data_IF_091884761627
#
_entry.id   IF_091884761627
#
_cell.length_a   1.000
_cell.length_b   1.000
_cell.length_c   1.000
_cell.angle_alpha   90.00
_cell.angle_beta   90.00
_cell.angle_gamma   90.00
#
_symmetry.space_group_name_H-M   'P 1'
#
loop_
_entity.id
_entity.type
_entity.pdbx_description
1 polymer ?
#
# COMPACT_ATOMS: atom_id res chain seq x y z
N UNK A 1 28.16 -36.36 25.51
CA UNK A 1 27.91 -36.13 23.61
C UNK A 1 27.02 -35.15 23.81
N UNK A 2 27.12 -33.69 23.88
CA UNK A 2 25.93 -32.76 23.73
C UNK A 2 26.18 -32.17 22.61
N UNK A 3 25.62 -32.15 21.61
CA UNK A 3 25.04 -31.61 20.38
C UNK A 3 24.61 -30.37 20.42
N UNK A 4 25.14 -28.99 20.73
CA UNK A 4 25.34 -27.67 20.11
C UNK A 4 24.33 -27.31 18.55
N UNK A 5 23.23 -27.51 18.50
CA UNK A 5 22.43 -27.14 17.15
C UNK A 5 22.98 -25.78 16.88
N UNK A 6 23.40 -25.28 15.91
CA UNK A 6 24.18 -23.90 15.69
C UNK A 6 22.77 -23.74 15.07
N UNK A 7 21.72 -22.66 15.60
CA UNK A 7 20.53 -22.67 15.00
C UNK A 7 21.06 -21.00 14.25
N UNK A 8 21.41 -20.80 12.92
CA UNK A 8 21.64 -19.70 11.90
C UNK A 8 20.26 -18.36 12.48
N UNK A 9 20.36 -17.24 12.87
CA UNK A 9 19.47 -16.69 12.92
C UNK A 9 19.22 -15.68 11.67
N UNK A 10 18.06 -16.00 10.92
CA UNK A 10 17.68 -15.55 9.81
C UNK A 10 17.77 -14.03 10.23
N UNK A 11 18.81 -13.57 9.44
CA UNK A 11 18.06 -11.79 9.21
C UNK A 11 16.52 -11.16 8.53
N UNK A 12 15.57 -10.71 10.19
CA UNK A 12 14.21 -10.55 9.78
C UNK A 12 13.92 -9.36 8.64
N UNK A 13 13.49 -9.33 7.88
CA UNK A 13 13.26 -8.50 6.27
C UNK A 13 13.44 -7.32 7.21
N UNK A 14 12.85 -7.00 8.24
CA UNK A 14 12.37 -5.82 8.96
C UNK A 14 13.69 -5.15 9.57
N UNK A 15 14.56 -5.92 9.91
CA UNK A 15 15.93 -5.48 10.15
C UNK A 15 17.08 -5.44 8.81
N UNK A 16 16.66 -5.94 7.60
CA UNK A 16 17.13 -5.16 6.49
C UNK A 16 16.93 -3.85 6.29
N UNK A 17 15.61 -3.58 5.81
CA UNK A 17 15.25 -1.93 6.04
C UNK A 17 15.80 -0.88 6.82
N UNK A 18 16.09 -1.57 8.12
CA UNK A 18 16.82 -0.59 8.97
C UNK A 18 18.03 -0.63 8.68
N UNK A 19 18.74 -1.66 8.20
CA UNK A 19 20.09 -0.96 7.84
C UNK A 19 20.22 -0.91 6.73
N UNK A 20 19.66 -0.48 5.75
CA UNK A 20 19.88 -0.26 4.15
C UNK A 20 19.85 1.55 4.60
N UNK A 21 18.93 2.14 4.99
CA UNK A 21 18.64 3.68 5.29
C UNK A 21 20.21 3.76 6.10
N UNK A 22 20.68 3.42 6.77
CA UNK A 22 21.72 3.97 7.78
C UNK A 22 23.51 3.88 6.26
N UNK A 23 23.11 3.20 5.28
CA UNK A 23 24.36 3.04 4.94
C UNK A 23 24.21 4.29 3.10
N UNK A 24 23.41 4.46 3.12
CA UNK A 24 22.73 5.81 1.40
C UNK A 24 23.37 7.47 1.86
N UNK A 25 24.17 7.30 3.28
CA UNK A 25 24.93 8.76 3.50
C UNK A 25 26.08 9.62 3.10
N UNK A 26 26.44 8.29 2.44
CA UNK A 26 28.14 8.46 2.46
C UNK A 26 28.60 8.47 1.37
N UNK A 27 27.90 9.04 0.01
CA UNK A 27 28.48 9.18 -1.30
C UNK A 27 27.72 10.18 -2.19
N UNK A 28 27.91 11.77 -2.09
CA UNK A 28 26.93 12.78 -2.08
C UNK A 28 28.04 13.53 -2.52
N UNK A 29 29.24 13.71 -3.67
CA UNK A 29 29.86 14.95 -4.48
C UNK A 29 30.10 14.49 -5.80
N UNK A 30 29.43 15.15 -6.70
CA UNK A 30 29.53 15.29 -8.22
C UNK A 30 27.94 15.73 -9.15
N UNK A 31 27.75 16.86 -9.11
CA UNK A 31 27.60 17.05 -9.94
C UNK A 31 25.91 16.55 -10.93
N UNK A 32 24.70 17.17 -11.11
CA UNK A 32 23.55 16.98 -12.05
C UNK A 32 22.15 16.21 -11.07
N UNK A 33 21.54 17.52 -11.08
CA UNK A 33 20.21 17.25 -10.24
C UNK A 33 19.18 16.49 -11.31
N UNK A 34 19.25 15.05 -10.71
CA UNK A 34 18.36 14.42 -11.00
C UNK A 34 17.14 14.30 -9.00
N UNK A 35 16.59 15.06 -8.64
CA UNK A 35 16.15 14.81 -7.81
C UNK A 35 14.94 13.96 -7.69
N UNK A 36 14.85 12.85 -7.16
CA UNK A 36 13.68 12.04 -6.76
C UNK A 36 13.99 10.16 -6.65
N UNK A 37 14.97 10.00 -6.61
CA UNK A 37 15.13 8.54 -5.99
C UNK A 37 16.02 8.04 -6.07
N UNK A 38 16.72 7.25 -4.75
CA UNK A 38 18.07 6.68 -4.89
C UNK A 38 18.02 5.93 -5.83
N UNK A 39 18.93 6.04 -7.23
CA UNK A 39 18.99 4.88 -7.63
C UNK A 39 19.98 3.89 -7.05
N UNK A 40 18.97 2.92 -6.28
CA UNK A 40 19.70 1.59 -6.22
C UNK A 40 19.90 0.68 -7.75
N UNK A 41 21.44 1.60 -7.72
CA UNK A 41 21.88 -0.34 -9.17
C UNK A 41 22.06 -1.20 -7.67
N UNK A 42 20.77 -1.60 -7.92
CA UNK A 42 20.92 -3.03 -7.75
C UNK A 42 21.53 -4.24 -9.13
N UNK A 43 22.88 -4.74 -8.62
CA UNK A 43 23.45 -5.69 -9.62
C UNK A 43 22.29 -6.66 -10.08
N UNK A 44 21.30 -6.71 -8.94
CA UNK A 44 20.52 -8.04 -9.57
C UNK A 44 18.90 -7.46 -9.87
N UNK A 45 18.14 -7.70 -10.77
CA UNK A 45 16.55 -7.03 -11.45
C UNK A 45 15.75 -7.75 -9.61
N UNK A 46 15.76 -6.63 -9.41
CA UNK A 46 14.28 -6.37 -8.31
C UNK A 46 12.93 -6.81 -8.62
N UNK A 47 12.34 -8.70 -8.42
CA UNK A 47 11.26 -8.17 -8.37
C UNK A 47 10.31 -8.53 -7.37
N UNK A 48 9.04 -7.43 -7.60
CA UNK A 48 8.23 -7.70 -6.89
C UNK A 48 7.01 -8.39 -7.11
N UNK A 49 6.30 -8.85 -5.89
CA UNK A 49 5.02 -9.89 -6.43
C UNK A 49 3.81 -8.83 -6.11
N UNK A 50 2.92 -8.64 -6.52
CA UNK A 50 2.04 -7.96 -5.98
C UNK A 50 0.68 -9.29 -6.12
N UNK A 51 -0.29 -9.31 -5.21
CA UNK A 51 -1.33 -9.91 -5.39
C UNK A 51 -2.39 -8.99 -5.15
N UNK A 52 -3.88 -9.49 -5.78
CA UNK A 52 -5.04 -8.28 -5.73
C UNK A 52 -6.58 -8.85 -6.34
N UNK A 53 -7.18 -8.36 -6.39
CA UNK A 53 -8.36 -7.77 -7.39
C UNK A 53 -7.89 -7.40 -8.92
N UNK A 54 -8.46 -8.34 -9.79
CA UNK A 54 -8.02 -8.15 -10.99
C UNK A 54 -8.14 -6.42 -11.48
N UNK A 55 -8.77 -5.34 -10.70
CA UNK A 55 -8.92 -4.32 -11.46
C UNK A 55 -7.49 -3.73 -11.73
N UNK A 56 -6.63 -3.65 -11.19
CA UNK A 56 -5.34 -2.68 -11.18
C UNK A 56 -4.37 -4.08 -12.20
N UNK A 57 -4.46 -5.41 -12.06
CA UNK A 57 -3.64 -6.32 -12.39
C UNK A 57 -3.98 -6.33 -13.99
N UNK A 58 -3.05 -5.16 -14.59
CA UNK A 58 -2.99 -5.09 -15.97
C UNK A 58 -1.50 -5.14 -16.69
N UNK A 59 -1.53 -6.09 -17.63
CA UNK A 59 0.24 -6.18 -18.12
C UNK A 59 0.60 -5.01 -18.42
N UNK A 60 0.05 -3.54 -18.75
CA UNK A 60 0.74 -2.79 -19.29
C UNK A 60 1.35 -1.77 -18.13
N UNK A 61 0.95 -2.13 -16.74
CA UNK A 61 1.44 -1.47 -15.29
C UNK A 61 2.89 -2.48 -15.12
N UNK A 62 2.40 -3.35 -15.26
CA UNK A 62 4.07 -4.61 -14.98
C UNK A 62 5.24 -3.59 -16.56
N UNK A 63 4.62 -3.67 -17.22
CA UNK A 63 5.45 -3.58 -18.27
C UNK A 63 6.02 -2.20 -18.19
N UNK A 64 5.32 -0.65 -17.61
CA UNK A 64 5.86 0.18 -17.66
C UNK A 64 6.25 0.86 -16.15
N UNK A 65 6.27 -0.19 -15.41
CA UNK A 65 7.09 -0.57 -13.90
C UNK A 65 8.58 -0.82 -14.90
N UNK A 66 8.61 -2.03 -15.30
CA UNK A 66 10.13 -2.26 -15.80
C UNK A 66 10.76 -1.60 -17.14
N UNK A 67 9.82 -0.80 -17.44
CA UNK A 67 10.33 0.78 -18.40
C UNK A 67 11.23 1.55 -17.10
N UNK A 68 10.35 2.28 -16.81
CA UNK A 68 10.35 3.51 -15.91
C UNK A 68 11.36 2.99 -14.62
N UNK A 69 11.34 1.46 -14.03
CA UNK A 69 11.66 1.24 -12.43
C UNK A 69 13.17 0.30 -12.66
N UNK A 70 13.04 -0.17 -14.22
CA UNK A 70 13.71 -1.40 -14.21
C UNK A 70 13.47 -2.76 -13.17
N UNK A 71 11.93 -2.81 -12.64
CA UNK A 71 11.50 -3.51 -11.40
C UNK A 71 10.35 -4.52 -12.30
N UNK A 72 10.75 -6.00 -12.36
CA UNK A 72 9.72 -6.73 -12.70
C UNK A 72 8.64 -6.65 -11.84
N UNK A 73 7.39 -6.77 -11.96
CA UNK A 73 5.96 -7.01 -11.32
C UNK A 73 5.43 -8.05 -11.28
N UNK A 74 5.12 -8.73 -10.69
CA UNK A 74 4.48 -10.25 -10.94
C UNK A 74 3.46 -10.34 -10.05
N UNK A 75 2.05 -9.85 -10.84
CA UNK A 75 0.74 -9.98 -10.54
C UNK A 75 -0.09 -11.24 -10.36
N UNK A 76 -0.57 -11.47 -9.38
CA UNK A 76 -1.72 -12.42 -9.11
C UNK A 76 -3.15 -11.80 -8.79
N UNK A 77 -3.63 -11.94 -9.73
CA UNK A 77 -5.86 -11.60 -9.56
C UNK A 77 -5.81 -12.60 -8.39
N UNK A 78 -6.91 -12.55 -7.77
CA UNK A 78 -8.11 -12.91 -6.57
C UNK A 78 -8.84 -12.42 -6.55
N UNK A 79 -9.48 -13.01 -5.81
CA UNK A 79 -11.08 -12.37 -5.12
C UNK A 79 -10.86 -11.65 -3.97
N UNK A 80 -11.91 -10.86 -3.21
CA UNK A 80 -11.47 -10.36 -2.03
C UNK A 80 -11.55 -10.89 -1.44
N UNK A 81 -12.03 -11.72 -0.64
CA UNK A 81 -12.17 -12.97 0.58
C UNK A 81 -11.27 -13.82 0.70
N UNK A 82 -10.33 -14.19 -0.89
CA UNK A 82 -9.38 -14.99 -0.80
C UNK A 82 -7.88 -13.65 -0.35
N UNK A 83 -8.17 -12.65 -1.20
CA UNK A 83 -7.39 -11.56 -0.56
C UNK A 83 -6.77 -10.98 0.37
N UNK A 84 -8.42 -10.92 1.23
CA UNK A 84 -7.71 -11.08 2.84
C UNK A 84 -7.62 -12.18 3.30
N UNK A 85 -7.39 -13.06 2.96
CA UNK A 85 -6.88 -14.58 3.46
C UNK A 85 -5.39 -14.27 3.22
N UNK A 86 -5.17 -14.49 2.24
CA UNK A 86 -3.87 -14.75 1.88
C UNK A 86 -2.84 -13.54 2.08
N UNK A 87 -3.53 -12.15 2.39
CA UNK A 87 -2.77 -11.14 2.84
C UNK A 87 -2.34 -11.20 4.30
N UNK A 88 -2.92 -12.12 5.55
CA UNK A 88 -2.79 -12.52 7.00
C UNK A 88 -2.42 -13.95 7.01
N UNK A 89 -2.62 -15.18 5.98
CA UNK A 89 -2.18 -16.39 6.34
C UNK A 89 -0.42 -16.38 5.74
N UNK A 90 -0.58 -15.65 4.45
CA UNK A 90 0.97 -15.86 3.84
C UNK A 90 1.40 -14.93 3.66
N UNK A 91 1.98 -14.01 4.86
CA UNK A 91 2.97 -12.82 4.82
C UNK A 91 4.08 -12.69 3.37
N UNK A 92 4.39 -13.78 3.66
CA UNK A 92 6.13 -13.32 3.78
C UNK A 92 5.93 -14.01 1.50
N UNK A 93 4.29 -14.00 1.27
CA UNK A 93 3.86 -15.03 -0.35
C UNK A 93 4.12 -13.51 -1.05
N UNK A 94 4.21 -12.26 -0.19
CA UNK A 94 3.93 -10.76 -1.36
C UNK A 94 4.53 -9.93 -0.70
N UNK A 95 4.68 -8.86 -1.29
CA UNK A 95 5.53 -7.47 -1.45
C UNK A 95 4.65 -6.41 -1.45
N UNK A 96 3.86 -6.33 -2.46
CA UNK A 96 2.65 -5.52 -2.23
C UNK A 96 1.40 -5.94 -2.38
N UNK A 97 0.26 -5.57 -1.59
CA UNK A 97 -1.24 -6.53 -1.16
C UNK A 97 -2.09 -5.07 -2.13
N UNK A 98 -2.36 -5.44 -3.19
CA UNK A 98 -3.67 -4.72 -3.81
C UNK A 98 -4.82 -4.71 -3.24
N UNK A 99 -5.06 -4.28 -2.43
CA UNK A 99 -6.71 -4.59 -1.83
C UNK A 99 -7.60 -3.70 -1.76
N UNK A 100 -9.17 -4.05 -1.34
CA UNK A 100 -10.16 -2.76 -1.11
C UNK A 100 -9.88 -2.31 -0.01
N UNK A 101 -10.15 -1.23 0.33
CA UNK A 101 -10.35 -0.44 1.82
C UNK A 101 -10.92 -0.68 2.78
N UNK A 102 -12.25 -1.28 2.51
CA UNK A 102 -12.76 -2.24 3.51
C UNK A 102 -12.29 -3.54 3.88
N UNK A 103 -11.37 -3.99 3.21
CA UNK A 103 -10.80 -5.18 3.69
C UNK A 103 -9.81 -4.81 4.67
N UNK A 104 -9.28 -3.67 5.02
CA UNK A 104 -8.03 -3.24 5.10
C UNK A 104 -8.49 -2.98 6.84
N UNK A 105 -9.64 -3.01 7.12
CA UNK A 105 -10.21 -3.61 8.60
C UNK A 105 -10.05 -4.58 9.50
N UNK A 106 -9.63 -5.51 8.64
CA UNK A 106 -9.65 -7.26 9.09
C UNK A 106 -8.10 -7.15 9.15
N UNK A 107 -7.44 -6.37 8.07
CA UNK A 107 -5.95 -7.23 7.50
C UNK A 107 -4.72 -6.55 8.31
N UNK A 108 -5.07 -4.76 8.44
CA UNK A 108 -4.23 -3.94 9.00
C UNK A 108 -3.64 -3.84 10.06
N UNK A 109 -4.68 -4.57 11.28
CA UNK A 109 -4.73 -4.61 12.64
C UNK A 109 -3.77 -5.70 13.16
N UNK A 110 -3.86 -6.80 12.15
CA UNK A 110 -2.90 -7.91 12.53
C UNK A 110 -1.18 -7.98 11.65
N UNK A 111 -0.60 -6.72 11.94
CA UNK A 111 0.52 -6.45 11.22
C UNK A 111 1.40 -7.08 10.71
N UNK A 112 0.53 -7.05 9.15
CA UNK A 112 1.12 -7.72 8.20
C UNK A 112 1.33 -6.95 7.25
N UNK A 113 0.33 -5.46 7.01
CA UNK A 113 0.89 -4.64 6.42
C UNK A 113 1.49 -3.18 7.15
N UNK A 114 2.64 -2.61 6.06
CA UNK A 114 3.16 -1.96 7.13
C UNK A 114 2.80 -0.04 6.32
N UNK A 115 2.23 0.75 7.46
CA UNK A 115 1.79 2.24 6.86
C UNK A 115 3.30 2.19 6.40
N UNK A 116 3.24 3.41 5.45
CA UNK A 116 3.55 4.49 4.29
C UNK A 116 3.59 5.81 4.99
N UNK A 117 5.53 6.11 5.11
CA UNK A 117 5.35 8.04 5.60
C UNK A 117 4.79 8.59 3.91
N UNK A 118 3.62 9.81 4.89
CA UNK A 118 3.86 10.24 3.77
C UNK A 118 4.10 11.45 3.01
N UNK A 119 5.49 11.53 3.64
CA UNK A 119 6.48 12.81 3.13
C UNK A 119 7.21 11.62 2.18
N UNK A 120 7.02 10.87 2.10
CA UNK A 120 8.13 10.09 0.63
C UNK A 120 7.08 9.71 -0.14
N UNK A 121 5.98 9.68 -0.35
CA UNK A 121 5.15 10.24 -1.22
C UNK A 121 4.71 11.17 -2.11
N UNK A 122 5.42 10.96 -3.10
CA UNK A 122 5.71 12.21 -3.81
C UNK A 122 3.74 12.91 -4.51
N UNK A 123 3.65 12.00 -5.04
CA UNK A 123 1.87 12.38 -5.02
C UNK A 123 0.88 12.38 -4.20
N UNK A 124 1.23 12.45 -2.89
CA UNK A 124 0.76 11.99 -1.59
C UNK A 124 -0.30 13.85 -1.69
N UNK A 125 -0.24 14.67 -2.01
CA UNK A 125 -0.94 16.11 -2.25
C UNK A 125 -1.99 15.83 -3.41
N UNK A 126 -1.79 15.19 -4.29
CA UNK A 126 -2.45 14.73 -5.37
C UNK A 126 -3.64 13.64 -5.12
N UNK A 127 -3.69 12.63 -3.90
CA UNK A 127 -4.27 12.19 -3.49
C UNK A 127 -5.97 12.85 -3.64
N UNK A 128 -7.15 12.71 -4.03
CA UNK A 128 -8.25 13.01 -4.11
C UNK A 128 -8.80 13.07 -2.32
N UNK A 129 -9.11 14.46 -1.73
CA UNK A 129 -9.57 14.41 -0.38
C UNK A 129 -10.26 13.83 0.32
N UNK A 130 -10.95 13.69 -0.68
CA UNK A 130 -12.30 12.15 0.28
C UNK A 130 -11.60 10.95 0.86
N UNK A 131 -10.48 10.27 0.04
CA UNK A 131 -9.69 9.65 0.77
C UNK A 131 -8.84 9.94 2.21
N UNK A 132 -8.47 11.28 2.40
CA UNK A 132 -8.04 11.36 3.64
C UNK A 132 -8.82 11.80 4.58
N UNK A 133 -9.80 12.59 4.19
CA UNK A 133 -10.68 13.45 5.15
C UNK A 133 -11.90 12.80 4.84
N UNK A 134 -12.29 11.96 4.47
CA UNK A 134 -13.79 11.66 4.06
C UNK A 134 -14.65 13.07 3.56
N UNK A 135 -13.72 14.17 2.55
CA UNK A 135 -14.80 15.35 2.42
C UNK A 135 -14.09 15.47 0.64
N UNK A 136 -14.78 15.67 -0.11
CA UNK A 136 -14.44 15.88 -1.82
C UNK A 136 -14.42 17.43 -1.91
N UNK A 137 -14.96 17.94 -0.89
CA UNK A 137 -14.54 19.36 -0.64
C UNK A 137 -14.85 20.16 0.56
N UNK A 138 -14.25 20.85 0.90
CA UNK A 138 -14.25 21.22 2.58
C UNK A 138 -15.37 21.41 3.31
N UNK A 139 -16.38 22.33 2.22
CA UNK A 139 -17.93 21.94 2.68
C UNK A 139 -18.91 20.65 2.34
N UNK A 140 -18.44 19.62 2.17
CA UNK A 140 -18.98 18.47 1.52
C UNK A 140 -19.48 17.79 3.15
N UNK A 141 -20.45 17.21 3.41
CA UNK A 141 -20.83 16.28 4.77
C UNK A 141 -19.63 15.03 3.87
N UNK A 142 -19.17 14.74 5.64
CA UNK A 142 -18.34 13.31 5.61
C UNK A 142 -19.07 12.54 5.44
N UNK A 143 -18.08 11.71 4.46
CA UNK A 143 -18.43 10.32 4.05
C UNK A 143 -18.93 9.30 5.27
N UNK A 144 -20.19 8.60 4.99
CA UNK A 144 -20.43 7.75 6.18
C UNK A 144 -20.10 6.63 5.93
N UNK A 145 -20.55 5.60 7.04
CA UNK A 145 -20.16 4.22 6.63
C UNK A 145 -18.80 3.56 6.89
N UNK A 146 -18.39 2.48 6.10
CA UNK A 146 -17.68 2.38 5.70
C UNK A 146 -16.43 3.16 4.43
N UNK A 147 -15.89 4.00 5.05
CA UNK A 147 -15.65 5.20 3.79
C UNK A 147 -13.87 5.18 4.10
N UNK A 148 -13.52 5.12 3.13
CA UNK A 148 -11.67 5.02 2.98
C UNK A 148 -11.20 5.84 3.83
N UNK A 149 -10.97 7.22 4.73
CA UNK A 149 -10.71 7.93 5.52
C UNK A 149 -10.63 6.91 6.83
N UNK A 150 -11.47 6.44 7.17
CA UNK A 150 -11.33 5.72 8.29
C UNK A 150 -10.64 4.52 8.71
N UNK A 151 -9.99 4.42 7.25
CA UNK A 151 -9.02 3.27 7.49
C UNK A 151 -7.71 3.63 7.01
N UNK A 152 -7.60 5.16 6.83
CA UNK A 152 -6.61 5.70 5.91
C UNK A 152 -5.10 6.30 6.50
N UNK A 153 -5.29 6.13 8.12
CA UNK A 153 -4.10 6.72 8.84
C UNK A 153 -4.13 5.63 10.06
N UNK A 154 -2.65 5.72 10.20
CA UNK A 154 -2.25 5.27 11.80
C UNK A 154 -1.37 6.03 12.45
N UNK A 155 -1.15 6.53 13.85
CA UNK A 155 -0.34 7.29 14.64
C UNK A 155 1.21 6.72 14.43
N UNK A 156 1.20 6.26 13.86
CA UNK A 156 3.02 5.83 14.19
C UNK A 156 3.35 4.32 13.09
N UNK A 157 4.82 4.03 13.02
CA UNK A 157 5.42 3.41 11.49
C UNK A 157 4.88 2.08 12.35
N UNK A 158 4.72 1.88 13.45
CA UNK A 158 4.37 0.37 14.27
C UNK A 158 3.32 0.52 14.55
N UNK A 159 2.17 1.22 14.77
CA UNK A 159 0.55 1.29 15.21
C UNK A 159 -0.11 0.42 13.69
N UNK A 160 -0.85 -0.33 14.89
CA UNK A 160 -2.15 -1.21 14.23
C UNK A 160 -3.15 -1.03 14.18
N UNK A 161 -3.41 0.52 14.72
CA UNK A 161 -4.70 1.19 15.05
C UNK A 161 -4.94 2.18 14.44
N UNK A 162 -5.96 2.21 13.44
CA UNK A 162 -6.55 3.33 13.34
C UNK A 162 -6.48 4.82 13.83
N UNK A 163 -5.95 5.18 12.72
CA UNK A 163 -5.99 7.36 13.74
C UNK A 163 -7.30 7.63 13.45
N UNK A 164 -8.00 8.69 14.18
CA UNK A 164 -8.97 9.12 13.83
C UNK A 164 -9.17 10.27 12.57
N UNK A 165 -8.06 10.64 12.33
CA UNK A 165 -7.86 11.68 11.18
C UNK A 165 -6.53 11.11 10.63
N UNK A 166 -6.35 12.27 10.06
CA UNK A 166 -4.66 12.35 8.49
C UNK A 166 -3.60 12.36 9.65
N UNK A 167 -2.86 11.82 9.30
CA UNK A 167 -1.27 11.70 10.34
C UNK A 167 -0.05 12.15 9.04
N UNK A 168 1.10 11.61 9.22
CA UNK A 168 2.23 11.20 8.63
C UNK A 168 2.42 9.59 8.10
N UNK A 169 1.61 8.97 8.76
CA UNK A 169 1.54 7.46 8.56
C UNK A 169 0.33 7.13 7.77
N UNK A 170 0.34 6.67 6.31
CA UNK A 170 -0.52 6.36 5.99
C UNK A 170 -0.86 4.82 5.49
N UNK A 171 -1.91 4.09 5.10
CA UNK A 171 -2.34 2.68 5.05
C UNK A 171 -2.13 1.76 4.09
N UNK A 172 -2.66 3.23 2.83
CA UNK A 172 -2.88 2.88 1.50
C UNK A 172 -2.84 3.97 0.43
N UNK A 173 -2.23 3.24 -0.57
CA UNK A 173 -1.91 4.76 -1.60
C UNK A 173 -3.53 4.15 -3.00
N UNK A 174 -4.64 4.85 -2.74
CA UNK A 174 -5.79 4.84 -3.79
C UNK A 174 -5.59 4.59 -4.83
N UNK A 175 -5.54 3.56 -5.72
CA UNK A 175 -5.20 3.38 -7.61
C UNK A 175 -5.98 3.45 -8.25
N UNK A 176 -7.64 3.17 -7.49
CA UNK A 176 -8.29 3.01 -8.60
C UNK A 176 -9.90 2.87 -7.59
N UNK A 177 -10.54 3.36 -7.75
CA UNK A 177 -12.03 3.65 -7.38
C UNK A 177 -13.24 3.65 -7.97
N UNK A 178 -14.68 3.13 -7.56
CA UNK A 178 -15.93 3.39 -7.60
C UNK A 178 -16.51 3.96 -7.02
N UNK A 179 -18.01 4.24 -7.51
CA UNK A 179 -18.98 4.57 -6.68
C UNK A 179 -19.72 3.61 -6.76
N UNK A 180 -20.25 3.04 -5.84
CA UNK A 180 -21.64 2.00 -6.11
C UNK A 180 -23.26 2.87 -5.69
N UNK A 181 -23.89 2.42 -6.53
CA UNK A 181 -25.27 3.52 -6.45
C UNK A 181 -26.49 2.12 -6.87
N UNK A 182 -27.15 2.93 -6.52
CA UNK A 182 -28.59 2.26 -6.94
C UNK A 182 -29.48 2.73 -8.22
N UNK A 183 -29.32 1.83 -8.64
CA UNK A 183 -30.40 2.14 -10.56
C UNK A 183 -31.70 1.96 -10.08
N UNK A 184 -32.68 3.07 -9.86
CA UNK A 184 -34.18 2.80 -10.19
C UNK A 184 -34.55 2.87 -11.20
N UNK A 185 -35.95 2.43 -11.44
CA UNK A 185 -36.73 2.82 -12.81
C UNK A 185 -37.82 3.50 -12.40
N UNK A 186 -37.94 4.88 -12.79
CA UNK A 186 -38.63 6.00 -11.89
C UNK A 186 -40.61 5.48 -12.66
N UNK A 187 -40.14 5.12 -13.93
CA UNK A 187 -41.80 4.03 -14.30
C UNK A 187 -42.10 2.52 -13.33
N UNK A 188 -41.50 2.56 -12.78
CA UNK A 188 -41.88 0.96 -11.82
C UNK A 188 -41.70 1.57 -10.03
N UNK A 189 -41.11 2.68 -9.76
CA UNK A 189 -41.02 2.78 -8.25
C UNK A 189 -42.00 4.33 -8.30
N UNK A 190 -43.42 4.27 -7.96
CA UNK A 190 -44.08 5.38 -8.03
C UNK A 190 -43.35 6.58 -7.03
N UNK A 191 -43.64 7.92 -7.54
CA UNK A 191 -42.94 9.34 -7.34
C UNK A 191 -44.03 9.72 -6.33
N UNK A 192 -44.22 9.38 -5.07
CA UNK A 192 -44.85 9.80 -4.44
C UNK A 192 -43.91 10.65 -3.18
#
# INVERSE_FOLDING_TARGET
MTETTNKKAGISRRNFLKTGAAAAAGAAVGSGAITGFPTIWAQNPITLRQFGTGVSNLNAIAEKCKEDLGITLEMTATDSDAAAQRAVTQPDSYDIADIEYWILKKVFPTGVIQPMDTSRLTYYDKIVPLFKTGKLLPDSVIAQGTAPHTVGFVEGPDSTTFAAGETGWFTMVPTIYNADTLGIRPDLVGRD
#
